data_IF_875189786260
#
_entry.id   IF_875189786260
#
_cell.length_a   1.000
_cell.length_b   1.000
_cell.length_c   1.000
_cell.angle_alpha   90.00
_cell.angle_beta   90.00
_cell.angle_gamma   90.00
#
_symmetry.space_group_name_H-M   'P 1'
#
loop_
_entity.id
_entity.type
_entity.pdbx_description
1 polymer ?
#
# COMPACT_ATOMS: atom_id res chain seq x y z
N UNK A 1 -11.92 -23.69 -20.73
CA UNK A 1 -10.85 -23.06 -20.72
C UNK A 1 -10.81 -22.15 -21.11
N UNK A 2 -11.65 -21.39 -22.33
CA UNK A 2 -11.76 -19.42 -23.13
C UNK A 2 -12.65 -19.01 -21.55
N UNK A 3 -13.26 -19.31 -21.12
CA UNK A 3 -13.73 -18.52 -19.66
C UNK A 3 -12.47 -18.05 -19.17
N UNK A 4 -11.54 -19.03 -18.79
CA UNK A 4 -10.31 -18.37 -17.91
C UNK A 4 -9.82 -17.77 -18.29
N UNK A 5 -9.73 -17.57 -19.80
CA UNK A 5 -8.51 -16.81 -20.77
C UNK A 5 -8.98 -15.31 -20.81
N UNK A 6 -9.81 -15.41 -20.89
CA UNK A 6 -11.36 -14.34 -20.65
C UNK A 6 -10.72 -13.47 -19.31
N UNK A 7 -10.94 -14.42 -18.43
CA UNK A 7 -10.23 -13.90 -16.90
C UNK A 7 -9.31 -13.03 -16.89
N UNK A 8 -8.29 -13.97 -17.16
CA UNK A 8 -7.02 -13.57 -17.19
C UNK A 8 -6.45 -12.22 -17.76
N UNK A 9 -7.36 -12.04 -19.25
CA UNK A 9 -7.34 -10.89 -20.27
C UNK A 9 -7.53 -9.30 -19.17
N UNK A 10 -8.75 -9.43 -18.59
CA UNK A 10 -9.46 -8.44 -17.98
C UNK A 10 -8.34 -8.48 -16.93
N UNK A 11 -8.00 -9.37 -15.96
CA UNK A 11 -6.73 -9.17 -14.98
C UNK A 11 -5.71 -8.27 -15.29
N UNK A 12 -5.17 -8.54 -16.92
CA UNK A 12 -4.05 -7.76 -17.06
C UNK A 12 -4.57 -6.56 -18.05
N UNK A 13 -5.56 -6.41 -18.24
CA UNK A 13 -5.88 -4.87 -18.23
C UNK A 13 -5.81 -4.34 -17.05
N UNK A 14 -6.60 -4.83 -16.27
CA UNK A 14 -6.79 -4.43 -14.95
C UNK A 14 -5.50 -3.84 -14.04
N UNK A 15 -4.37 -4.59 -14.12
CA UNK A 15 -3.07 -4.58 -13.29
C UNK A 15 -2.51 -3.14 -14.39
N UNK A 16 -2.75 -3.33 -15.68
CA UNK A 16 -1.77 -2.67 -16.35
C UNK A 16 -3.05 -0.84 -15.72
N UNK A 17 -3.86 -0.57 -15.77
CA UNK A 17 -4.76 0.34 -15.50
C UNK A 17 -4.17 1.15 -14.41
N UNK A 18 -3.90 0.06 -12.98
CA UNK A 18 -3.77 0.24 -11.88
C UNK A 18 -1.85 0.94 -11.96
N UNK A 19 -1.57 0.32 -12.43
CA UNK A 19 0.18 0.71 -12.37
C UNK A 19 -0.17 1.58 -13.22
N UNK A 20 -0.36 2.17 -14.15
CA UNK A 20 -0.76 3.51 -15.05
C UNK A 20 -1.05 4.46 -13.99
N UNK A 21 -2.87 4.68 -13.32
CA UNK A 21 -3.39 5.26 -12.25
C UNK A 21 -2.42 5.75 -11.36
N UNK A 22 -1.44 4.41 -10.56
CA UNK A 22 -0.70 4.86 -9.47
C UNK A 22 0.42 5.31 -9.31
N UNK A 23 1.30 4.66 -10.86
CA UNK A 23 2.18 5.94 -11.75
C UNK A 23 2.13 7.33 -11.56
N UNK A 24 1.09 7.41 -12.64
CA UNK A 24 0.38 8.97 -12.92
C UNK A 24 0.23 9.96 -11.89
N UNK A 25 -0.80 9.22 -10.94
CA UNK A 25 -1.55 9.46 -9.51
C UNK A 25 -0.36 10.30 -8.43
N UNK A 26 0.37 9.48 -8.63
CA UNK A 26 1.81 9.68 -7.58
C UNK A 26 2.48 11.04 -8.35
N UNK A 27 3.03 11.08 -9.30
CA UNK A 27 3.63 12.10 -10.47
C UNK A 27 2.84 13.32 -10.24
N UNK A 28 1.57 13.16 -10.88
CA UNK A 28 0.96 14.38 -11.13
C UNK A 28 -0.19 14.88 -9.93
N UNK A 29 -0.72 14.53 -9.02
CA UNK A 29 -2.07 14.51 -8.05
C UNK A 29 -0.77 15.73 -7.13
N UNK A 30 0.80 15.71 -7.04
CA UNK A 30 1.78 15.96 -6.21
C UNK A 30 1.70 17.61 -6.61
N UNK A 31 1.65 18.18 -8.14
CA UNK A 31 1.49 19.30 -8.41
C UNK A 31 0.56 20.18 -7.00
N UNK A 32 -0.65 19.24 -6.70
CA UNK A 32 -1.86 19.67 -6.48
C UNK A 32 -2.32 19.51 -4.79
N UNK A 33 -0.86 19.33 -4.21
CA UNK A 33 -0.81 19.36 -2.97
C UNK A 33 -0.34 20.71 -2.54
N UNK A 34 -0.55 21.68 -1.61
CA UNK A 34 -0.35 23.03 -0.84
C UNK A 34 1.16 22.72 -0.83
N UNK A 35 1.32 24.43 -0.37
CA UNK A 35 3.48 24.09 -0.46
C UNK A 35 3.18 24.38 0.79
N UNK A 36 4.54 23.73 1.45
CA UNK A 36 4.44 22.81 2.54
C UNK A 36 3.65 22.55 3.76
N UNK A 37 3.97 22.11 4.94
CA UNK A 37 2.52 21.47 5.85
C UNK A 37 2.67 23.18 6.58
N UNK A 38 1.52 23.95 6.83
CA UNK A 38 1.65 24.82 7.64
C UNK A 38 0.79 24.94 8.77
N UNK A 39 0.51 23.79 9.31
CA UNK A 39 0.15 23.33 10.66
C UNK A 39 1.50 22.01 11.17
N UNK A 40 1.79 22.42 12.58
CA UNK A 40 2.44 21.70 13.19
C UNK A 40 2.27 21.70 14.49
N UNK A 41 2.45 20.39 14.41
CA UNK A 41 1.79 20.17 16.59
C UNK A 41 3.48 19.38 17.30
N UNK A 42 3.46 20.21 17.88
CA UNK A 42 4.91 19.60 19.22
C UNK A 42 4.43 18.59 20.10
N UNK A 43 5.15 17.40 19.69
CA UNK A 43 5.02 16.44 20.99
C UNK A 43 6.30 16.02 21.39
N UNK A 44 6.35 16.09 22.51
CA UNK A 44 7.40 15.79 23.47
C UNK A 44 8.44 16.93 23.24
N UNK A 45 8.39 18.24 22.96
CA UNK A 45 9.72 19.11 22.31
C UNK A 45 10.19 19.07 20.72
N UNK A 46 9.61 17.57 20.09
CA UNK A 46 9.67 17.65 18.92
C UNK A 46 8.69 18.16 17.90
N UNK A 47 9.05 18.93 17.31
CA UNK A 47 7.74 20.06 16.09
C UNK A 47 7.33 18.99 14.78
N UNK A 48 6.16 18.61 14.30
CA UNK A 48 6.05 17.69 13.26
C UNK A 48 4.78 17.87 12.57
N UNK A 49 4.75 17.97 11.28
CA UNK A 49 3.67 18.46 10.56
C UNK A 49 2.91 17.91 10.72
N UNK A 50 1.51 18.19 10.87
CA UNK A 50 0.35 17.73 10.97
C UNK A 50 -0.14 17.02 9.78
N UNK A 51 0.14 17.60 8.66
CA UNK A 51 -0.11 17.64 7.45
C UNK A 51 1.02 17.36 6.56
N UNK A 52 1.24 16.06 5.96
CA UNK A 52 2.18 15.56 5.56
C UNK A 52 2.41 15.34 3.91
N UNK A 53 2.84 16.42 2.94
CA UNK A 53 2.50 16.30 1.69
C UNK A 53 2.66 14.81 1.00
N UNK A 54 1.94 13.77 1.87
CA UNK A 54 2.32 12.82 0.87
C UNK A 54 1.30 12.07 0.10
N UNK A 55 1.10 11.48 -1.50
CA UNK A 55 0.50 11.01 -2.06
C UNK A 55 0.13 9.39 -1.45
N UNK A 56 0.44 8.93 -0.55
CA UNK A 56 0.67 7.87 -0.03
C UNK A 56 -0.89 6.78 -0.06
N UNK A 57 -1.54 7.44 -0.35
CA UNK A 57 -3.30 6.98 -0.16
C UNK A 57 -3.18 6.57 -1.46
N UNK A 58 -3.04 7.20 -2.86
CA UNK A 58 -2.96 6.80 -3.83
C UNK A 58 -2.25 5.27 -4.04
N UNK A 59 -1.42 5.01 -3.64
CA UNK A 59 -0.20 3.54 -3.61
C UNK A 59 -1.13 2.47 -2.67
N UNK A 60 -1.32 3.49 -1.67
CA UNK A 60 -2.18 2.20 -0.77
C UNK A 60 -3.24 1.57 -1.22
N UNK A 61 -4.31 2.63 -1.85
CA UNK A 61 -5.91 2.07 -2.43
C UNK A 61 -5.08 0.91 -3.28
N UNK A 62 -4.38 1.60 -4.24
CA UNK A 62 -4.00 0.87 -5.81
C UNK A 62 -3.29 -0.81 -5.03
N UNK A 63 -2.94 -0.60 -4.10
CA UNK A 63 -2.33 -1.78 -3.85
C UNK A 63 -3.30 -2.84 -3.09
N UNK A 64 -4.47 -1.84 -2.42
CA UNK A 64 -5.59 -2.96 -1.51
C UNK A 64 -6.25 -3.37 -2.50
N UNK A 65 -6.74 -2.24 -3.79
CA UNK A 65 -7.28 -2.92 -5.04
C UNK A 65 -6.63 -4.49 -5.77
N UNK A 66 -5.22 -3.83 -5.66
CA UNK A 66 -4.54 -4.84 -6.59
C UNK A 66 -4.72 -6.46 -6.16
N UNK A 67 -4.60 -6.89 -4.37
CA UNK A 67 -5.44 -7.93 -4.01
C UNK A 67 -6.55 -8.04 -3.75
N UNK A 68 -7.70 -7.31 -3.46
CA UNK A 68 -8.79 -7.23 -3.28
C UNK A 68 -9.57 -8.11 -4.73
N UNK A 69 -8.94 -7.76 -5.50
CA UNK A 69 -9.88 -7.65 -7.36
C UNK A 69 -9.05 -8.50 -7.89
N UNK A 70 -7.96 -8.16 -8.49
CA UNK A 70 -7.22 -8.74 -9.63
C UNK A 70 -6.29 -10.26 -9.10
N UNK A 71 -6.38 -10.92 -7.47
CA UNK A 71 -5.40 -11.79 -7.12
C UNK A 71 -3.85 -12.19 -7.54
N UNK A 72 -3.50 -12.97 -6.51
CA UNK A 72 -2.52 -14.13 -6.98
C UNK A 72 -1.50 -13.35 -7.55
N UNK A 73 -0.29 -13.42 -8.69
CA UNK A 73 0.87 -12.37 -8.74
C UNK A 73 0.25 -10.94 -8.96
N UNK A 74 -0.36 -10.75 -9.29
CA UNK A 74 -1.00 -9.00 -9.40
C UNK A 74 -0.62 -8.16 -8.05
N UNK A 75 -1.20 -9.20 -7.04
CA UNK A 75 -1.16 -8.59 -5.57
C UNK A 75 0.49 -8.29 -5.26
N UNK A 76 1.72 -8.46 -6.13
CA UNK A 76 2.50 -8.17 -6.02
C UNK A 76 3.16 -7.21 -7.03
N UNK A 77 3.15 -7.79 -8.22
CA UNK A 77 3.43 -6.91 -9.00
C UNK A 77 2.74 -5.37 -9.58
N UNK A 78 1.53 -5.29 -9.34
CA UNK A 78 1.54 -4.02 -9.09
C UNK A 78 1.63 -2.82 -8.11
N UNK A 79 2.22 -3.25 -6.76
CA UNK A 79 2.51 -2.31 -5.55
C UNK A 79 4.18 -1.98 -6.23
N UNK A 80 4.83 -3.12 -6.16
CA UNK A 80 6.14 -3.30 -6.62
C UNK A 80 6.76 -2.62 -7.72
N UNK A 81 5.86 -2.71 -9.19
CA UNK A 81 5.80 -1.71 -10.30
C UNK A 81 5.87 -0.16 -9.90
N UNK A 82 4.77 0.15 -9.33
CA UNK A 82 4.59 1.24 -9.08
C UNK A 82 5.56 1.73 -8.58
N UNK A 83 6.01 1.68 -7.31
CA UNK A 83 6.89 2.04 -6.26
C UNK A 83 8.31 2.01 -7.32
N UNK A 84 8.78 1.12 -7.99
CA UNK A 84 10.36 1.08 -8.47
C UNK A 84 10.13 1.90 -9.85
N UNK A 85 9.05 2.29 -10.42
CA UNK A 85 9.04 3.20 -11.30
C UNK A 85 8.90 4.66 -10.84
N UNK A 86 8.08 4.89 -9.90
CA UNK A 86 8.09 6.09 -9.03
C UNK A 86 9.11 6.95 -8.20
N UNK A 87 9.72 5.71 -8.12
CA UNK A 87 11.29 5.87 -7.26
C UNK A 87 12.32 5.95 -8.58
N UNK A 88 12.54 5.72 -9.71
CA UNK A 88 13.52 5.93 -10.37
C UNK A 88 12.88 7.15 -11.08
N UNK A 89 11.55 7.65 -10.89
CA UNK A 89 11.74 9.36 -11.46
C UNK A 89 11.86 10.35 -10.36
N UNK A 90 11.78 10.13 -8.75
CA UNK A 90 12.33 10.77 -7.53
C UNK A 90 13.60 10.69 -7.22
N UNK A 91 14.19 9.41 -7.16
CA UNK A 91 15.11 9.25 -6.24
C UNK A 91 14.29 8.22 -5.05
N UNK A 92 15.33 7.76 -3.92
CA UNK A 92 14.82 6.84 -3.34
C UNK A 92 15.52 6.85 -2.18
N UNK A 93 15.21 6.86 -0.73
CA UNK A 93 16.14 7.05 0.52
C UNK A 93 16.34 5.64 0.94
N UNK A 94 17.19 5.60 1.72
CA UNK A 94 18.01 4.71 2.32
C UNK A 94 16.96 3.27 3.01
N UNK A 95 15.80 3.71 3.69
CA UNK A 95 14.63 2.94 3.81
C UNK A 95 13.84 2.19 2.79
N UNK A 96 14.26 2.44 1.59
CA UNK A 96 12.95 2.31 0.27
C UNK A 96 12.37 1.02 0.30
N UNK A 97 13.21 -0.17 0.36
CA UNK A 97 12.28 -1.44 0.72
C UNK A 97 11.56 -1.42 1.89
N UNK A 98 11.97 -1.13 2.75
CA UNK A 98 10.64 -0.99 3.65
C UNK A 98 9.21 -0.69 3.47
N UNK A 99 9.25 0.70 2.51
CA UNK A 99 8.40 1.18 1.88
C UNK A 99 7.81 0.72 0.66
N UNK A 100 8.61 0.21 -0.33
CA UNK A 100 8.08 -0.96 -0.96
C UNK A 100 7.26 -2.12 -0.46
N UNK A 101 8.03 -2.89 0.15
CA UNK A 101 7.46 -3.72 0.85
C UNK A 101 6.33 -3.94 2.24
N UNK A 102 6.21 -2.65 2.27
CA UNK A 102 4.66 -2.13 3.21
C UNK A 102 3.86 -2.09 1.94
N UNK A 103 3.84 -1.42 1.09
CA UNK A 103 3.20 -1.59 0.03
C UNK A 103 2.40 -2.75 -0.29
N UNK A 104 3.70 -3.84 -0.72
CA UNK A 104 3.17 -4.67 -0.58
C UNK A 104 2.51 -5.91 0.78
N UNK A 105 2.23 -5.31 1.58
CA UNK A 105 1.85 -5.92 2.67
C UNK A 105 0.21 -5.47 2.90
N UNK A 106 0.08 -3.64 2.33
CA UNK A 106 -1.51 -3.96 1.91
C UNK A 106 -2.24 -4.81 0.95
N UNK A 107 -1.25 -4.64 0.03
CA UNK A 107 -1.88 -5.54 -1.26
C UNK A 107 -1.97 -7.77 -0.45
N UNK A 108 -1.41 -7.49 0.06
CA UNK A 108 -1.13 -9.33 0.89
C UNK A 108 -2.55 -9.07 1.61
N UNK A 109 -2.76 -8.31 2.20
CA UNK A 109 -4.16 -8.34 3.29
C UNK A 109 -5.40 -8.21 2.56
N UNK A 110 -5.49 -7.30 1.44
CA UNK A 110 -6.50 -7.34 0.38
C UNK A 110 -6.68 -8.96 -0.16
N UNK A 111 -5.73 -9.15 -0.82
CA UNK A 111 -5.60 -10.93 -1.08
C UNK A 111 -6.01 -11.79 -0.31
N UNK A 112 -5.65 -11.56 0.90
CA UNK A 112 -5.95 -12.70 2.02
C UNK A 112 -7.60 -12.85 2.45
N UNK A 113 -7.99 -11.23 2.35
CA UNK A 113 -9.69 -11.02 2.93
C UNK A 113 -10.65 -11.49 1.72
N UNK A 114 -10.02 -11.29 0.26
CA UNK A 114 -10.68 -11.61 -0.66
C UNK A 114 -10.60 -13.25 -1.13
N UNK A 115 -9.64 -14.12 -0.71
CA UNK A 115 -9.89 -15.56 -0.90
C UNK A 115 -10.69 -16.21 0.81
N UNK A 116 -11.04 -15.44 1.31
CA UNK A 116 -11.80 -16.20 1.95
C UNK A 116 -13.67 -16.01 1.63
N UNK A 117 -14.46 -16.77 1.70
CA UNK A 117 -15.35 -17.16 0.76
C UNK A 117 -16.70 -16.17 1.08
N UNK A 118 -16.12 -14.94 2.03
CA UNK A 118 -17.32 -14.41 2.49
C UNK A 118 -17.12 -12.75 1.56
N UNK A 119 -18.87 -12.24 1.63
CA UNK A 119 -18.21 -11.32 0.65
C UNK A 119 -17.90 -10.31 1.44
N UNK A 120 -17.17 -9.15 0.32
CA UNK A 120 -16.86 -8.26 0.66
C UNK A 120 -17.55 -7.07 1.21
N UNK A 121 -18.11 -7.52 1.50
CA UNK A 121 -18.95 -5.80 2.60
C UNK A 121 -17.87 -4.73 2.73
N UNK A 122 -18.89 -3.62 2.81
CA UNK A 122 -17.59 -2.35 3.13
C UNK A 122 -17.51 -2.31 4.34
N UNK A 123 -18.13 -2.64 5.81
CA UNK A 123 -17.08 -3.10 6.89
C UNK A 123 -15.69 -3.99 7.10
N UNK A 124 -15.86 -4.74 6.14
CA UNK A 124 -14.66 -5.57 6.49
C UNK A 124 -13.19 -5.18 5.05
N UNK A 125 -13.97 -3.99 3.88
CA UNK A 125 -13.38 -3.50 3.47
C UNK A 125 -12.09 -1.99 3.66
N UNK A 126 -13.24 -1.73 4.74
CA UNK A 126 -12.96 -0.60 5.57
C UNK A 126 -11.58 -0.82 6.69
N UNK A 127 -12.05 -2.03 7.50
CA UNK A 127 -11.51 -2.44 8.46
C UNK A 127 -9.95 -2.79 7.57
N UNK A 128 -9.80 -3.49 6.65
CA UNK A 128 -8.27 -4.48 6.21
C UNK A 128 -7.78 -3.07 5.60
N UNK A 129 -8.40 -1.69 4.88
CA UNK A 129 -7.58 -0.58 4.79
C UNK A 129 -7.05 -0.04 6.08
N UNK A 130 -8.01 0.33 6.85
CA UNK A 130 -7.05 0.29 8.25
C UNK A 130 -6.13 -0.07 9.21
N UNK A 131 -6.24 -1.91 9.07
CA UNK A 131 -5.04 -2.89 9.27
C UNK A 131 -4.12 -2.66 8.39
N UNK A 132 -4.27 -2.39 7.25
CA UNK A 132 -3.29 -2.19 6.41
C UNK A 132 -2.18 -0.99 6.79
N UNK A 133 -2.84 0.04 6.75
CA UNK A 133 -1.81 1.42 7.31
C UNK A 133 -1.37 1.52 8.51
N UNK A 134 -1.88 0.77 9.53
CA UNK A 134 -1.83 0.70 10.80
C UNK A 134 -0.41 -0.49 10.52
N UNK A 135 -0.36 -1.43 9.81
CA UNK A 135 0.91 -2.47 9.23
C UNK A 135 1.95 -1.94 8.87
N UNK A 136 1.13 -0.51 7.83
CA UNK A 136 1.95 -0.42 6.87
C UNK A 136 3.48 0.70 7.32
N UNK A 137 2.65 1.71 8.39
CA UNK A 137 3.62 2.84 9.37
C UNK A 137 4.14 2.07 10.32
N UNK A 138 3.81 0.78 11.02
CA UNK A 138 4.70 0.10 11.79
C UNK A 138 6.02 -0.42 11.22
N UNK A 139 5.70 -1.03 10.03
CA UNK A 139 6.80 -1.74 9.33
C UNK A 139 7.89 -0.51 9.09
N UNK A 140 7.18 0.34 8.35
CA UNK A 140 8.34 1.84 7.72
C UNK A 140 8.88 2.16 8.74
N UNK A 141 7.94 2.98 9.91
CA UNK A 141 8.93 3.10 11.18
C UNK A 141 9.74 2.29 11.80
N UNK A 142 9.67 0.72 11.76
CA UNK A 142 10.77 0.14 12.16
C UNK A 142 12.01 0.33 11.15
N UNK A 143 12.07 0.45 9.86
CA UNK A 143 12.79 0.88 9.04
C UNK A 143 13.40 2.63 8.98
N UNK A 144 12.74 3.48 9.55
CA UNK A 144 13.49 4.93 9.95
C UNK A 144 14.23 4.53 11.24
N UNK A 145 13.53 3.15 12.50
CA UNK A 145 14.69 3.43 13.30
C UNK A 145 15.85 2.99 13.29
N UNK A 146 15.80 1.66 12.71
CA UNK A 146 17.22 1.28 11.97
C UNK A 146 18.13 1.77 11.21
N UNK A 147 17.24 2.62 10.53
CA UNK A 147 18.22 4.03 9.76
C UNK A 147 18.74 4.77 10.13
N UNK A 148 18.00 5.69 10.89
CA UNK A 148 17.89 6.66 11.24
C UNK A 148 18.41 7.32 13.09
N UNK A 149 17.69 6.64 13.26
CA UNK A 149 17.71 6.86 14.98
C UNK A 149 18.83 5.75 16.35
N UNK A 150 19.06 6.02 17.13
CA UNK A 150 19.75 5.12 18.01
C UNK A 150 19.08 3.90 17.94
N UNK A 151 20.26 3.32 18.31
CA UNK A 151 19.77 1.66 18.11
C UNK A 151 19.38 1.54 19.88
N UNK A 152 18.66 2.52 20.50
CA UNK A 152 18.41 1.97 21.88
C UNK A 152 16.71 2.17 22.09
N UNK A 153 16.19 1.61 23.46
CA UNK A 153 14.79 1.58 23.41
C UNK A 153 14.30 3.17 23.64
N UNK A 154 14.68 3.90 24.01
CA UNK A 154 14.22 5.29 23.61
C UNK A 154 15.13 6.17 21.92
N UNK A 155 15.40 5.58 21.54
CA UNK A 155 15.94 5.83 20.57
C UNK A 155 14.09 4.95 19.51
N UNK A 156 14.35 4.11 20.01
CA UNK A 156 12.91 3.12 19.38
C UNK A 156 11.32 4.19 19.72
N UNK A 157 11.44 4.24 21.12
CA UNK A 157 10.12 5.16 21.65
C UNK A 157 9.99 6.22 21.03
N UNK A 158 11.15 7.01 20.55
CA UNK A 158 11.07 8.59 20.00
C UNK A 158 10.57 8.40 18.65
N UNK A 159 11.17 6.93 17.82
CA UNK A 159 10.89 7.55 16.70
C UNK A 159 9.37 7.30 15.89
N UNK A 160 8.54 6.03 17.20
CA UNK A 160 7.76 5.99 17.11
C UNK A 160 6.83 7.01 17.70
N UNK A 161 6.84 7.73 18.63
CA UNK A 161 6.29 8.69 19.22
C UNK A 161 6.05 9.93 17.89
N UNK A 162 7.60 10.39 17.28
CA UNK A 162 7.21 11.38 16.62
C UNK A 162 6.30 10.90 15.03
N UNK A 163 6.56 9.66 15.12
CA UNK A 163 5.80 9.01 13.23
C UNK A 163 4.19 9.32 14.08
N UNK A 164 3.29 9.31 15.17
CA UNK A 164 2.01 9.76 14.96
C UNK A 164 1.11 10.66 14.57
N UNK A 165 1.86 11.23 14.10
CA UNK A 165 0.71 12.54 13.34
C UNK A 165 0.81 11.96 12.21
N UNK A 166 2.21 11.06 11.18
CA UNK A 166 2.30 10.49 9.91
C UNK A 166 0.80 9.98 9.78
N UNK A 167 0.72 8.87 10.90
CA UNK A 167 0.25 7.78 11.04
C UNK A 167 -1.36 8.13 10.73
N UNK A 168 -1.54 9.09 11.76
CA UNK A 168 -3.02 9.79 11.32
C UNK A 168 -3.48 10.41 10.13
N UNK A 169 -2.39 10.78 9.11
CA UNK A 169 -2.76 11.46 7.94
C UNK A 169 -3.01 10.50 7.42
N UNK A 170 -2.08 9.48 7.22
CA UNK A 170 -2.06 8.08 6.30
C UNK A 170 -3.33 7.64 6.51
N UNK A 171 -4.25 7.45 7.63
CA UNK A 171 -5.23 7.00 8.08
C UNK A 171 -6.56 7.61 7.23
N UNK A 172 -6.62 9.01 7.92
CA UNK A 172 -7.48 9.98 7.19
C UNK A 172 -7.68 9.57 5.24
N UNK A 173 -6.53 10.22 4.71
CA UNK A 173 -5.91 10.43 3.74
C UNK A 173 -6.85 8.55 3.04
N UNK A 174 -6.27 7.46 3.48
CA UNK A 174 -6.52 6.15 2.61
C UNK A 174 -7.93 6.01 3.32
N UNK A 175 -8.52 6.39 4.36
CA UNK A 175 -10.09 6.16 4.63
C UNK A 175 -11.17 6.78 3.59
N UNK A 176 -10.32 7.79 3.23
CA UNK A 176 -11.50 8.88 2.33
C UNK A 176 -10.96 7.90 0.97
N UNK A 177 -10.28 7.67 0.51
CA UNK A 177 -10.02 7.43 -0.68
C UNK A 177 -10.49 5.73 -0.89
N UNK A 178 -10.56 5.48 0.39
CA UNK A 178 -11.28 3.86 0.28
C UNK A 178 -13.06 3.95 -0.18
N UNK A 179 -13.23 5.18 0.46
CA UNK A 179 -14.90 5.52 1.05
C UNK A 179 -14.85 5.53 -0.66
N UNK A 180 -14.49 6.91 -1.57
CA UNK A 180 -14.53 7.52 -3.11
C UNK A 180 -14.12 6.36 -3.88
N UNK A 181 -13.28 5.50 -4.13
CA UNK A 181 -12.38 4.61 -4.98
C UNK A 181 -12.32 3.40 -4.70
N UNK A 182 -12.23 2.14 -3.86
CA UNK A 182 -12.56 0.94 -3.67
C UNK A 182 -13.72 0.61 -3.32
N UNK A 183 -14.45 1.29 -2.14
CA UNK A 183 -16.22 1.04 -2.47
C UNK A 183 -16.62 1.15 -3.53
N UNK A 184 -16.75 1.79 -4.42
CA UNK A 184 -17.33 1.91 -5.58
C UNK A 184 -16.73 1.18 -6.91
N UNK A 185 -15.46 0.86 -6.94
CA UNK A 185 -14.97 -0.87 -7.26
C UNK A 185 -15.31 -2.08 -7.10
N UNK A 186 -15.49 -2.04 -6.12
CA UNK A 186 -16.56 -3.41 -5.47
C UNK A 186 -17.58 -3.56 -5.81
N UNK A 187 -18.45 -2.50 -5.79
CA UNK A 187 -19.85 -2.47 -5.86
C UNK A 187 -19.67 -2.65 -7.49
N UNK A 188 -19.06 -1.51 -8.06
CA UNK A 188 -19.22 -2.15 -9.41
C UNK A 188 -18.85 -4.20 -10.06
N UNK A 189 -18.14 -4.49 -9.34
CA UNK A 189 -17.75 -5.95 -9.58
C UNK A 189 -18.49 -6.45 -9.29
N UNK A 190 -19.70 -6.24 -8.16
CA UNK A 190 -20.48 -7.52 -7.38
C UNK A 190 -21.58 -6.96 -8.45
N UNK A 191 -22.23 -5.97 -9.36
CA UNK A 191 -23.06 -5.78 -9.79
C UNK A 191 -22.65 -5.84 -11.69
N UNK A 192 -21.37 -6.70 -11.76
CA UNK A 192 -20.90 -7.73 -13.21
C UNK A 192 -20.61 -6.59 -14.07
N UNK A 193 -20.86 -4.53 -13.53
CA UNK A 193 -20.25 -4.27 -14.39
C UNK A 193 -18.37 -4.51 -14.55
N UNK A 194 -17.67 -5.11 -13.61
CA UNK A 194 -16.11 -5.64 -14.06
C UNK A 194 -15.89 -7.05 -14.01
N UNK A 195 -16.20 -7.44 -15.51
CA UNK A 195 -15.56 -8.99 -15.45
C UNK A 195 -14.05 -9.65 -14.76
N UNK A 196 -13.94 -8.97 -13.21
CA UNK A 196 -12.81 -9.73 -12.53
C UNK A 196 -13.21 -11.07 -11.54
N UNK A 197 -13.77 -11.87 -12.64
CA UNK A 197 -13.86 -13.50 -11.52
C UNK A 197 -12.56 -14.12 -11.54
N UNK A 198 -11.58 -13.55 -10.76
CA UNK A 198 -10.36 -14.70 -10.65
C UNK A 198 -10.29 -15.58 -9.59
N UNK A 199 -9.87 -16.55 -9.83
CA UNK A 199 -9.75 -17.32 -8.20
C UNK A 199 -8.43 -17.74 -8.93
N UNK A 200 -7.26 -17.39 -7.88
CA UNK A 200 -5.97 -17.08 -7.66
C UNK A 200 -5.79 -19.20 -7.74
N UNK A 201 -4.59 -19.49 -7.99
CA UNK A 201 -4.52 -20.73 -8.21
C UNK A 201 -3.59 -20.97 -7.26
N UNK A 202 -3.11 -22.17 -6.32
CA UNK A 202 -2.22 -23.09 -5.02
C UNK A 202 -0.55 -21.75 -5.80
N UNK A 203 -0.35 -22.57 -7.19
CA UNK A 203 0.92 -21.67 -7.32
C UNK A 203 1.13 -20.49 -7.43
N UNK A 204 0.15 -19.42 -7.79
CA UNK A 204 0.27 -17.93 -7.90
C UNK A 204 0.18 -17.54 -6.25
N UNK A 205 -0.63 -18.17 -5.08
CA UNK A 205 -0.73 -17.63 -3.69
C UNK A 205 0.52 -18.17 -3.54
N UNK A 206 1.57 -19.15 -3.46
CA UNK A 206 2.75 -19.51 -2.95
C UNK A 206 3.82 -18.70 -3.54
N UNK A 207 3.67 -18.30 -4.68
CA UNK A 207 4.56 -17.37 -5.47
C UNK A 207 4.15 -16.25 -4.84
N UNK A 208 3.14 -15.71 -4.60
CA UNK A 208 3.18 -14.33 -4.40
C UNK A 208 3.29 -14.32 -3.00
N UNK A 209 2.98 -14.95 -1.85
CA UNK A 209 3.07 -15.05 -0.30
C UNK A 209 4.74 -15.05 -0.29
N UNK A 210 5.59 -15.92 -0.80
CA UNK A 210 7.02 -16.20 -1.19
C UNK A 210 7.69 -14.93 -1.56
N UNK A 211 7.71 -14.47 -2.29
CA UNK A 211 7.94 -13.30 -3.34
C UNK A 211 7.82 -12.22 -2.17
N UNK A 212 6.75 -11.93 -1.75
CA UNK A 212 6.40 -10.84 -0.50
C UNK A 212 7.20 -11.22 0.92
N UNK A 213 7.50 -12.25 1.71
CA UNK A 213 8.34 -12.70 2.42
C UNK A 213 9.56 -12.12 2.48
N UNK A 214 9.75 -12.94 1.26
CA UNK A 214 11.47 -12.81 0.27
C UNK A 214 11.96 -10.86 0.40
N UNK A 215 11.04 -10.05 -0.01
CA UNK A 215 10.92 -9.22 0.34
C UNK A 215 10.93 -8.17 1.66
N UNK A 216 9.99 -8.68 2.44
CA UNK A 216 10.33 -8.36 3.73
C UNK A 216 11.47 -8.91 4.52
N UNK A 217 11.86 -9.98 4.29
CA UNK A 217 12.85 -10.40 5.18
C UNK A 217 14.07 -9.47 4.87
N UNK A 218 14.30 -9.07 3.38
CA UNK A 218 15.86 -9.22 2.82
C UNK A 218 15.79 -7.16 3.29
N UNK A 219 14.29 -6.52 3.24
CA UNK A 219 14.64 -5.32 3.71
C UNK A 219 15.24 -4.89 5.05
N UNK A 220 15.23 -5.31 5.98
CA UNK A 220 16.58 -4.79 7.21
C UNK A 220 17.91 -5.29 6.97
N UNK A 221 18.22 -6.67 5.96
CA UNK A 221 19.48 -7.19 5.79
C UNK A 221 20.35 -6.09 4.28
N UNK A 222 19.25 -5.39 3.57
CA UNK A 222 20.14 -4.98 2.77
C UNK A 222 20.18 -3.27 3.07
N UNK A 223 19.93 -2.99 4.76
CA UNK A 223 20.01 -1.81 5.33
C UNK A 223 21.46 -1.72 5.72
N UNK A 224 21.94 -2.74 5.85
CA UNK A 224 23.49 -3.04 6.47
C UNK A 224 24.10 -3.60 5.41
N UNK A 225 24.00 -3.50 3.98
CA UNK A 225 24.89 -3.71 3.22
C UNK A 225 25.32 -2.54 2.93
#
# INVERSE_FOLDING_TARGET
>A
MMKRLLDNKHRIIGAFILIIAGVLGRIYLRNFLPNTPSWYITINGITQPVFMMDLFFVVAVISLLSGLLLRGYYTFIVPFLIMLITDIYYGNNYIFLFTWSGFILIALLGFLISNRKSTLNIPVVMGTGIVGVLLYDLWTNFGCWLGWYPHTLNGLILCYTVAIPFTLWHLLSTVAAISVIVIPAIYLKEHGLLNINYVSTPTETKVTTLLSAALMVLSPILLFL
#
